data_IF_160267375446
#
_entry.id   IF_160267375446
#
_cell.length_a   1.000
_cell.length_b   1.000
_cell.length_c   1.000
_cell.angle_alpha   90.00
_cell.angle_beta   90.00
_cell.angle_gamma   90.00
#
_symmetry.space_group_name_H-M   'P 1'
#
loop_
_entity.id
_entity.type
_entity.pdbx_description
1 polymer ?
#
# COMPACT_ATOMS: atom_id res chain seq x y z
N UNK A 1 2.78 -23.45 -10.61
CA UNK A 1 4.01 -24.35 -10.27
C UNK A 1 5.01 -23.59 -9.48
N UNK A 2 6.00 -23.01 -9.92
CA UNK A 2 7.14 -22.02 -9.49
C UNK A 2 7.10 -21.54 -8.01
N UNK A 3 6.07 -20.39 -8.30
CA UNK A 3 5.60 -19.58 -6.97
C UNK A 3 5.40 -20.43 -6.08
N UNK A 4 4.19 -21.09 -5.94
CA UNK A 4 4.05 -22.13 -5.28
C UNK A 4 5.00 -23.27 -4.38
N UNK A 5 6.08 -23.60 -5.07
CA UNK A 5 7.77 -24.16 -4.69
C UNK A 5 7.83 -23.17 -3.82
N UNK A 6 8.20 -21.97 -4.76
CA UNK A 6 9.48 -20.70 -3.79
C UNK A 6 8.30 -20.32 -2.78
N UNK A 7 6.80 -20.38 -2.80
CA UNK A 7 6.02 -20.39 -1.73
C UNK A 7 6.63 -21.03 -0.28
N UNK A 8 6.36 -22.55 -0.73
CA UNK A 8 6.54 -23.67 0.56
C UNK A 8 7.73 -23.91 0.49
N UNK A 9 8.84 -23.44 0.00
CA UNK A 9 10.16 -23.20 0.44
C UNK A 9 10.73 -21.82 1.45
N UNK A 10 10.32 -21.11 1.69
CA UNK A 10 9.99 -19.74 2.20
C UNK A 10 9.74 -20.34 3.22
N UNK A 11 8.29 -20.91 3.72
CA UNK A 11 7.34 -20.82 4.39
C UNK A 11 8.18 -22.56 5.14
N UNK A 12 9.08 -23.18 4.95
CA UNK A 12 9.55 -24.55 5.60
C UNK A 12 11.23 -23.74 5.94
N UNK A 13 11.73 -23.50 5.26
CA UNK A 13 13.60 -22.93 5.34
C UNK A 13 13.45 -21.70 6.47
N UNK A 14 12.75 -20.81 5.85
CA UNK A 14 12.59 -19.38 6.46
C UNK A 14 13.12 -18.96 8.33
N UNK A 15 12.11 -19.81 8.86
CA UNK A 15 12.46 -19.62 10.61
C UNK A 15 12.93 -20.52 11.08
N UNK A 16 13.39 -21.21 10.18
CA UNK A 16 13.59 -22.89 10.93
C UNK A 16 15.55 -23.62 10.31
N UNK A 17 15.70 -22.88 8.76
CA UNK A 17 16.94 -23.40 8.48
C UNK A 17 17.10 -22.02 7.52
N UNK A 18 18.47 -21.29 8.29
CA UNK A 18 19.10 -20.62 7.56
C UNK A 18 19.75 -21.36 5.87
N UNK A 19 19.41 -20.85 4.94
CA UNK A 19 20.09 -20.80 3.77
C UNK A 19 21.43 -19.84 4.13
N UNK A 20 22.70 -20.19 3.44
CA UNK A 20 23.73 -19.48 3.26
C UNK A 20 23.53 -18.03 3.32
N UNK A 21 23.87 -17.12 3.80
CA UNK A 21 23.88 -15.57 4.29
C UNK A 21 23.38 -14.97 2.14
N UNK A 22 24.96 -15.54 1.36
CA UNK A 22 24.57 -15.65 0.30
C UNK A 22 23.05 -15.93 -0.65
N UNK A 23 22.99 -16.72 0.01
CA UNK A 23 21.50 -17.37 -0.85
C UNK A 23 20.26 -16.43 0.28
N UNK A 24 20.62 -16.51 1.32
CA UNK A 24 18.97 -15.71 1.84
C UNK A 24 19.09 -14.19 0.81
N UNK A 25 20.23 -13.22 1.10
CA UNK A 25 20.11 -11.82 0.28
C UNK A 25 19.81 -12.05 -1.25
N UNK A 26 19.61 -12.88 -1.75
CA UNK A 26 19.43 -13.34 -3.03
C UNK A 26 18.38 -13.52 -3.25
N UNK A 27 17.84 -14.47 -2.30
CA UNK A 27 16.31 -14.56 -2.55
C UNK A 27 15.26 -13.35 -2.08
N UNK A 28 15.82 -12.89 -0.62
CA UNK A 28 15.09 -11.86 -0.54
C UNK A 28 14.76 -10.70 -1.92
N UNK A 29 16.08 -10.24 -2.31
CA UNK A 29 15.76 -9.81 -3.28
C UNK A 29 14.79 -9.95 -4.41
N UNK A 30 14.60 -11.26 -4.69
CA UNK A 30 14.59 -11.80 -6.06
C UNK A 30 13.14 -11.88 -5.79
N UNK A 31 12.48 -12.36 -4.25
CA UNK A 31 11.08 -12.05 -3.83
C UNK A 31 10.66 -10.55 -4.43
N UNK A 32 11.40 -10.13 -3.82
CA UNK A 32 10.92 -8.33 -4.00
C UNK A 32 10.62 -7.99 -5.43
N UNK A 33 11.85 -7.75 -5.65
CA UNK A 33 11.69 -7.85 -7.32
C UNK A 33 10.36 -8.87 -8.23
N UNK A 34 10.50 -9.91 -7.64
CA UNK A 34 9.42 -10.57 -8.77
C UNK A 34 7.73 -10.31 -8.31
N UNK A 35 7.92 -9.89 -6.91
CA UNK A 35 6.23 -9.36 -6.63
C UNK A 35 5.94 -8.19 -7.07
N UNK A 36 6.85 -7.31 -7.36
CA UNK A 36 7.05 -5.45 -7.71
C UNK A 36 6.41 -5.60 -9.44
N UNK A 37 7.19 -6.86 -10.05
CA UNK A 37 6.78 -6.34 -11.55
C UNK A 37 5.93 -7.56 -11.80
N UNK A 38 5.47 -8.54 -10.90
CA UNK A 38 4.28 -9.82 -11.31
C UNK A 38 2.77 -9.36 -12.21
N UNK A 39 2.40 -10.16 -12.87
CA UNK A 39 1.46 -9.56 -13.58
C UNK A 39 -0.02 -9.97 -12.65
N UNK A 40 -0.86 -9.28 -12.73
CA UNK A 40 -1.80 -9.09 -11.61
C UNK A 40 -2.69 -10.27 -11.79
N UNK A 41 -2.92 -11.45 -10.64
CA UNK A 41 -3.35 -12.79 -10.34
C UNK A 41 -3.10 -13.42 -9.23
N UNK A 42 -3.61 -14.53 -9.04
CA UNK A 42 -2.85 -15.37 -7.59
C UNK A 42 -1.39 -15.50 -7.19
N UNK A 43 -0.53 -15.07 -8.36
CA UNK A 43 1.15 -15.30 -8.13
C UNK A 43 0.86 -14.07 -7.33
N UNK A 44 1.01 -12.85 -6.90
CA UNK A 44 0.93 -11.67 -6.62
C UNK A 44 0.52 -12.32 -5.27
N UNK A 45 -0.21 -12.93 -4.84
CA UNK A 45 -0.92 -13.23 -3.43
C UNK A 45 0.09 -14.71 -2.79
N UNK A 46 0.65 -15.25 -3.55
CA UNK A 46 1.76 -16.03 -3.29
C UNK A 46 3.17 -15.74 -3.16
N UNK A 47 3.59 -14.45 -3.68
CA UNK A 47 4.70 -14.23 -3.76
C UNK A 47 4.65 -12.89 -2.16
N UNK A 48 3.65 -12.13 -2.20
CA UNK A 48 3.15 -11.30 -0.97
C UNK A 48 3.32 -12.38 0.63
N UNK A 49 2.15 -13.38 0.24
CA UNK A 49 2.55 -14.04 1.29
C UNK A 49 3.88 -15.08 1.88
N UNK A 50 4.87 -15.10 0.65
CA UNK A 50 6.37 -15.42 0.70
C UNK A 50 7.11 -14.56 1.20
N UNK A 51 6.91 -13.43 1.11
CA UNK A 51 7.58 -11.52 1.44
C UNK A 51 7.06 -11.62 2.75
N UNK A 52 5.91 -11.68 3.17
CA UNK A 52 5.16 -11.33 4.41
C UNK A 52 6.12 -12.24 5.27
N UNK A 53 6.40 -13.66 5.48
CA UNK A 53 7.36 -14.49 6.29
C UNK A 53 8.53 -13.79 6.12
N UNK A 54 9.46 -13.43 4.95
CA UNK A 54 11.05 -12.92 5.06
C UNK A 54 10.61 -11.60 5.89
N UNK A 55 9.57 -10.49 5.36
CA UNK A 55 9.26 -9.40 6.34
C UNK A 55 9.58 -9.37 8.22
N UNK A 56 8.61 -10.78 8.09
CA UNK A 56 8.54 -11.22 10.14
C UNK A 56 9.65 -11.28 10.37
N UNK A 57 10.88 -12.46 9.22
CA UNK A 57 11.68 -12.72 9.79
C UNK A 57 12.76 -11.60 10.29
N UNK A 58 13.26 -11.59 8.80
CA UNK A 58 14.28 -10.53 8.83
C UNK A 58 14.27 -8.76 9.07
N UNK A 59 13.15 -8.12 9.13
CA UNK A 59 12.99 -7.37 9.58
C UNK A 59 12.69 -6.79 10.42
N UNK A 60 11.28 -7.57 11.21
CA UNK A 60 11.28 -7.61 12.40
C UNK A 60 11.39 -8.29 13.55
N UNK A 61 11.58 -9.61 13.45
CA UNK A 61 12.59 -10.01 14.50
C UNK A 61 14.39 -10.22 14.22
N UNK A 62 14.96 -10.40 13.43
CA UNK A 62 16.39 -10.32 13.01
C UNK A 62 17.01 -8.84 13.05
N UNK A 63 16.46 -7.92 12.00
CA UNK A 63 16.69 -6.70 11.79
C UNK A 63 17.70 -6.85 11.18
N UNK A 64 17.68 -7.42 10.12
CA UNK A 64 19.15 -7.89 9.21
C UNK A 64 19.18 -7.87 7.54
N UNK A 65 17.99 -6.91 7.75
CA UNK A 65 17.44 -6.53 5.82
C UNK A 65 17.37 -5.09 5.63
N UNK A 66 18.77 -4.61 5.62
CA UNK A 66 18.55 -3.06 5.85
C UNK A 66 17.84 -2.68 4.00
N UNK A 67 18.57 -2.98 3.27
CA UNK A 67 18.47 -2.51 1.82
C UNK A 67 16.89 -2.92 1.38
N UNK A 68 15.83 -3.32 2.19
CA UNK A 68 14.57 -3.63 1.68
C UNK A 68 13.96 -1.67 1.54
N UNK A 69 13.77 -1.01 2.87
CA UNK A 69 13.58 0.25 2.48
C UNK A 69 13.90 0.73 1.41
N UNK A 70 15.81 1.12 1.08
CA UNK A 70 15.87 1.10 -0.11
C UNK A 70 15.30 0.92 -1.66
N UNK A 71 15.43 -0.10 -1.59
CA UNK A 71 14.64 -0.94 -2.51
C UNK A 71 13.05 -0.99 -3.34
N UNK A 72 12.35 -0.92 -1.43
CA UNK A 72 11.05 -0.09 -1.84
C UNK A 72 10.77 1.12 -2.21
N UNK A 73 11.37 2.27 -1.78
CA UNK A 73 11.13 3.53 -2.07
C UNK A 73 11.61 3.61 -3.67
N UNK A 74 13.12 2.84 -3.99
CA UNK A 74 13.03 3.13 -5.64
C UNK A 74 11.83 2.39 -6.08
N UNK A 75 11.01 1.08 -5.73
CA UNK A 75 10.00 0.64 -6.67
C UNK A 75 8.96 1.15 -6.67
N UNK A 76 8.86 1.80 -5.78
CA UNK A 76 7.40 3.16 -5.80
C UNK A 76 7.75 3.85 -6.49
N UNK A 77 8.77 5.01 -6.55
CA UNK A 77 9.00 5.94 -7.82
C UNK A 77 9.13 5.28 -9.17
N UNK A 78 10.04 4.72 -9.18
CA UNK A 78 9.80 3.63 -10.92
C UNK A 78 8.11 2.97 -11.07
N UNK A 79 7.61 2.87 -10.39
CA UNK A 79 6.44 2.73 -10.55
C UNK A 79 5.46 3.08 -11.52
N UNK A 80 4.46 2.22 -12.40
CA UNK A 80 3.80 2.65 -13.60
C UNK A 80 2.96 4.08 -13.85
N UNK A 81 2.76 4.09 -12.18
CA UNK A 81 1.71 5.41 -11.78
C UNK A 81 2.61 6.80 -11.44
N UNK A 82 3.86 6.31 -11.39
CA UNK A 82 4.66 7.61 -11.30
C UNK A 82 5.64 7.66 -12.29
N UNK A 83 6.22 7.09 -13.15
CA UNK A 83 6.93 7.12 -14.33
C UNK A 83 6.23 7.13 -15.50
N UNK A 84 4.61 6.63 -15.39
CA UNK A 84 3.49 6.68 -16.60
C UNK A 84 3.76 5.07 -17.06
N UNK A 85 2.72 4.42 -17.44
CA UNK A 85 1.97 3.36 -17.30
C UNK A 85 3.34 2.46 -18.50
N UNK A 86 3.44 3.00 -19.46
CA UNK A 86 4.28 2.22 -20.34
C UNK A 86 6.07 2.23 -20.40
N UNK A 87 6.18 2.90 -19.21
CA UNK A 87 8.02 3.65 -19.10
C UNK A 87 8.09 2.11 -17.84
N UNK A 88 7.50 1.26 -17.02
CA UNK A 88 7.73 0.79 -16.07
C UNK A 88 6.96 -0.52 -16.21
N UNK A 89 7.59 -1.37 -15.89
CA UNK A 89 7.45 -2.71 -15.45
C UNK A 89 7.14 -3.08 -14.25
N UNK A 90 7.14 -2.45 -13.66
CA UNK A 90 6.66 -2.01 -11.57
C UNK A 90 5.36 -1.91 -11.66
N UNK A 91 4.48 -2.54 -11.17
CA UNK A 91 3.09 -2.43 -10.85
C UNK A 91 3.04 -1.77 -9.77
N UNK A 92 2.65 -0.49 -9.86
CA UNK A 92 2.00 0.22 -8.57
C UNK A 92 1.45 -0.36 -7.30
N UNK A 93 0.41 -1.34 -8.34
CA UNK A 93 -0.51 -2.18 -6.85
C UNK A 93 0.29 -2.96 -6.20
N UNK A 94 1.45 -3.86 -6.99
CA UNK A 94 2.19 -5.08 -6.23
C UNK A 94 3.27 -4.21 -5.52
N UNK A 95 3.80 -2.75 -5.41
CA UNK A 95 4.89 -1.80 -4.75
C UNK A 95 3.94 -1.62 -3.14
N UNK A 96 2.17 -1.26 -3.46
CA UNK A 96 1.71 -0.97 -2.56
C UNK A 96 1.61 -2.22 -1.69
N UNK A 97 1.38 -3.12 -2.31
CA UNK A 97 1.17 -4.54 -1.37
C UNK A 97 2.22 -5.11 -0.78
N UNK A 98 3.56 -4.40 -1.16
CA UNK A 98 4.64 -4.90 -0.51
C UNK A 98 4.72 -4.00 0.83
N UNK A 99 4.27 -2.73 0.52
CA UNK A 99 4.60 -1.10 1.28
C UNK A 99 3.75 -1.90 2.39
N UNK A 100 2.36 -2.25 2.34
CA UNK A 100 1.32 -2.52 3.44
C UNK A 100 1.46 -3.79 3.84
N UNK A 101 2.56 -4.87 3.24
CA UNK A 101 2.96 -6.07 4.17
C UNK A 101 4.31 -5.94 5.33
N UNK A 102 5.01 -4.93 4.60
CA UNK A 102 5.89 -4.38 5.49
C UNK A 102 5.08 -3.59 6.95
N UNK A 103 4.15 -2.61 6.70
CA UNK A 103 3.38 -2.19 7.81
C UNK A 103 2.88 -3.01 8.82
N UNK A 104 1.98 -4.13 8.59
CA UNK A 104 1.33 -4.96 8.37
C UNK A 104 1.65 -5.29 10.80
N UNK A 105 3.25 -5.80 10.16
CA UNK A 105 3.47 -6.56 11.75
C UNK A 105 3.36 -4.72 12.94
N UNK A 106 3.06 -3.63 12.50
CA UNK A 106 3.49 -2.59 13.22
C UNK A 106 1.79 -2.34 13.58
N UNK A 107 0.21 -2.88 13.05
CA UNK A 107 -1.09 -2.42 13.11
C UNK A 107 -1.62 -2.87 14.40
N UNK A 108 -0.90 -3.53 15.38
CA UNK A 108 -1.97 -4.23 16.37
C UNK A 108 -0.62 -4.00 17.63
N UNK A 109 0.77 -3.42 17.72
CA UNK A 109 1.44 -3.10 18.95
C UNK A 109 0.90 -2.28 20.14
N UNK A 110 -0.76 -2.03 19.94
CA UNK A 110 -1.18 -1.52 21.15
C UNK A 110 -1.42 -2.22 22.03
N UNK A 111 -0.23 -2.07 22.83
CA UNK A 111 -0.64 -2.68 24.96
C UNK A 111 -1.41 -1.35 25.52
N UNK A 112 -3.03 -1.76 25.55
CA UNK A 112 -3.81 -0.85 25.81
C UNK A 112 -3.65 -0.45 27.10
N UNK A 113 -2.74 -1.19 28.02
CA UNK A 113 -2.05 -0.79 29.04
C UNK A 113 -1.17 0.13 29.24
N UNK A 114 -0.18 0.13 28.57
CA UNK A 114 1.17 1.35 28.72
C UNK A 114 0.79 2.80 28.47
N UNK A 115 0.52 3.53 29.49
CA UNK A 115 0.31 4.35 29.10
C UNK A 115 2.09 5.01 28.00
N UNK A 116 1.66 5.51 26.73
CA UNK A 116 2.42 6.04 25.97
C UNK A 116 4.05 5.33 25.68
N UNK A 117 3.61 3.84 25.03
CA UNK A 117 4.43 3.78 23.98
C UNK A 117 5.01 4.32 22.63
N UNK A 118 6.43 4.66 22.73
CA UNK A 118 6.64 5.62 21.51
C UNK A 118 6.49 4.80 20.45
N UNK A 119 6.28 5.46 19.15
CA UNK A 119 6.29 4.80 18.02
C UNK A 119 7.37 3.64 17.93
N UNK A 120 7.48 2.51 17.51
CA UNK A 120 9.16 1.93 17.47
C UNK A 120 9.97 2.45 16.39
N UNK A 121 11.33 2.57 16.69
CA UNK A 121 12.25 3.43 15.69
C UNK A 121 11.85 2.98 13.69
N UNK A 122 11.57 1.50 14.11
CA UNK A 122 11.76 0.87 12.89
C UNK A 122 10.35 1.41 12.09
N UNK A 123 9.33 1.66 12.57
CA UNK A 123 8.06 2.15 12.32
C UNK A 123 8.59 3.37 12.21
N UNK A 124 8.86 4.41 12.56
CA UNK A 124 9.78 5.73 12.65
C UNK A 124 10.47 6.09 11.02
N UNK A 125 11.46 4.70 11.29
CA UNK A 125 12.18 5.07 9.66
C UNK A 125 11.83 4.49 8.78
N UNK A 126 10.95 3.42 8.37
CA UNK A 126 10.08 3.00 7.66
C UNK A 126 9.24 4.14 6.81
N UNK A 127 8.67 4.76 7.94
CA UNK A 127 7.16 6.05 7.48
C UNK A 127 8.29 7.07 7.06
N UNK A 128 9.05 7.26 7.80
CA UNK A 128 9.64 8.72 7.19
C UNK A 128 10.74 8.58 5.55
N UNK A 129 11.03 7.28 5.43
CA UNK A 129 11.73 6.43 3.89
C UNK A 129 10.52 6.86 2.95
N UNK A 130 9.21 6.32 3.32
CA UNK A 130 7.92 6.23 2.47
C UNK A 130 6.79 7.23 2.19
N UNK A 131 7.37 8.12 2.89
CA UNK A 131 6.21 9.36 3.11
C UNK A 131 6.29 10.38 1.88
N UNK A 132 7.67 10.27 0.92
CA UNK A 132 7.56 11.34 -0.10
C UNK A 132 6.64 10.70 -1.58
N UNK A 133 6.99 8.95 -1.69
CA UNK A 133 6.54 8.68 -2.25
C UNK A 133 5.22 8.03 -2.34
N UNK A 134 4.77 7.98 -1.05
CA UNK A 134 3.08 7.82 -0.36
C UNK A 134 2.16 8.80 -0.83
N UNK A 135 2.92 10.29 -0.62
CA UNK A 135 2.41 11.30 -0.77
C UNK A 135 2.17 11.98 -2.27
N UNK A 136 3.31 11.23 -3.26
CA UNK A 136 3.70 11.66 -4.99
C UNK A 136 2.02 10.65 -5.33
N UNK A 137 1.90 9.59 -4.96
CA UNK A 137 0.89 8.88 -5.44
C UNK A 137 -0.37 9.09 -4.79
N UNK A 138 -0.59 9.67 -3.72
CA UNK A 138 -1.72 10.26 -3.16
C UNK A 138 -2.44 11.35 -4.16
N UNK A 139 -1.60 12.04 -4.25
CA UNK A 139 -1.29 13.27 -5.25
C UNK A 139 -2.00 13.42 -6.89
N UNK A 140 -1.43 12.22 -7.26
CA UNK A 140 -1.98 11.81 -8.89
C UNK A 140 -3.32 11.09 -8.61
N UNK A 141 -3.63 10.16 -7.36
CA UNK A 141 -4.85 9.25 -7.50
C UNK A 141 -6.20 10.10 -6.90
N UNK A 142 -5.81 11.18 -6.04
CA UNK A 142 -6.84 11.95 -5.34
C UNK A 142 -7.23 12.82 -6.76
N UNK A 143 -6.19 13.88 -7.64
CA UNK A 143 -6.70 14.28 -8.41
C UNK A 143 -7.62 13.33 -9.49
N UNK A 144 -7.29 12.23 -9.57
CA UNK A 144 -8.19 11.27 -10.71
C UNK A 144 -9.34 11.06 -9.94
N UNK A 145 -9.68 11.08 -8.68
CA UNK A 145 -10.69 10.65 -8.15
C UNK A 145 -11.58 11.87 -8.05
N UNK A 146 -11.04 13.36 -7.60
CA UNK A 146 -11.62 14.33 -7.94
C UNK A 146 -12.56 14.80 -9.27
N UNK A 147 -11.47 14.75 -10.25
CA UNK A 147 -11.84 14.78 -11.90
C UNK A 147 -12.96 13.82 -12.20
N UNK A 148 -13.09 12.73 -11.47
CA UNK A 148 -13.88 11.92 -12.03
C UNK A 148 -15.34 12.17 -11.44
N UNK A 149 -15.01 12.09 -10.09
CA UNK A 149 -16.79 12.65 -8.95
C UNK A 149 -16.95 14.18 -9.59
N UNK A 150 -16.37 15.26 -10.24
CA UNK A 150 -16.86 16.19 -10.54
C UNK A 150 -17.48 16.25 -12.28
N UNK A 151 -17.02 15.31 -12.90
CA UNK A 151 -17.51 14.66 -14.16
C UNK A 151 -18.86 13.93 -13.96
N UNK A 152 -18.91 12.78 -13.05
CA UNK A 152 -20.55 12.64 -12.23
C UNK A 152 -21.35 13.84 -12.35
N UNK A 153 -20.60 15.04 -11.88
CA UNK A 153 -21.54 16.05 -10.88
C UNK A 153 -22.11 17.06 -12.42
N UNK A 154 -21.87 17.38 -13.56
CA UNK A 154 -21.62 18.36 -14.28
C UNK A 154 -21.13 18.44 -15.52
N UNK A 155 -20.30 17.47 -15.82
CA UNK A 155 -20.35 17.69 -17.19
C UNK A 155 -19.90 16.21 -18.28
N UNK A 156 -20.81 15.21 -19.12
CA UNK A 156 -20.73 13.55 -19.26
C UNK A 156 -19.73 13.71 -20.90
N UNK A 157 -18.81 14.84 -21.01
CA UNK A 157 -17.88 14.33 -22.00
C UNK A 157 -16.64 14.55 -21.79
N UNK A 158 -16.20 15.00 -20.67
CA UNK A 158 -14.83 14.96 -20.35
C UNK A 158 -15.15 13.53 -19.22
N UNK A 159 -15.61 13.18 -18.81
CA UNK A 159 -15.84 11.90 -17.82
C UNK A 159 -15.92 10.77 -18.55
N UNK A 160 -15.96 10.18 -19.88
CA UNK A 160 -15.54 9.11 -20.89
C UNK A 160 -13.87 8.90 -20.99
N UNK A 161 -13.46 10.04 -20.64
CA UNK A 161 -12.12 9.40 -21.27
C UNK A 161 -10.87 8.94 -20.26
N UNK A 162 -11.38 9.30 -19.32
CA UNK A 162 -10.90 8.38 -17.78
C UNK A 162 -11.55 7.46 -17.60
N UNK A 163 -12.71 7.34 -17.20
CA UNK A 163 -13.29 6.07 -16.80
C UNK A 163 -12.82 4.65 -16.81
N UNK A 164 -12.11 4.66 -17.77
CA UNK A 164 -12.00 2.86 -18.12
C UNK A 164 -10.45 2.61 -16.64
N UNK A 165 -9.95 4.23 -16.60
CA UNK A 165 -8.94 3.61 -15.86
C UNK A 165 -9.21 3.89 -14.24
N UNK A 166 -10.49 4.57 -13.93
CA UNK A 166 -11.20 4.51 -12.98
C UNK A 166 -10.72 3.89 -11.81
N UNK A 167 -11.49 2.34 -12.13
CA UNK A 167 -12.04 1.64 -11.03
C UNK A 167 -10.16 0.85 -10.66
N UNK A 168 -9.34 0.48 -11.58
CA UNK A 168 -8.09 0.65 -11.17
C UNK A 168 -8.04 1.88 -10.32
N UNK A 169 -7.93 3.07 -10.40
CA UNK A 169 -7.25 4.14 -9.61
C UNK A 169 -7.70 3.97 -8.29
N UNK A 170 -9.08 3.83 -8.21
CA UNK A 170 -9.81 3.99 -7.03
C UNK A 170 -8.90 2.42 -6.18
N UNK A 171 -9.12 1.38 -6.84
CA UNK A 171 -8.24 0.30 -5.50
C UNK A 171 -6.38 0.12 -5.79
N UNK A 172 -6.28 1.28 -6.20
CA UNK A 172 -4.61 2.00 -5.94
C UNK A 172 -4.86 2.83 -4.32
N UNK A 173 -5.77 3.76 -4.99
CA UNK A 173 -6.40 4.62 -4.04
C UNK A 173 -6.69 4.07 -2.37
N UNK A 174 -7.51 2.92 -2.36
CA UNK A 174 -7.86 2.13 -1.66
C UNK A 174 -6.70 1.50 -0.87
N UNK A 175 -6.12 0.66 -1.34
CA UNK A 175 -4.80 0.43 -0.73
C UNK A 175 -3.94 0.99 -0.44
N UNK A 176 -3.65 2.37 -0.60
CA UNK A 176 -2.93 3.22 -0.23
C UNK A 176 -3.23 4.22 0.98
N UNK A 177 -4.61 3.82 1.02
CA UNK A 177 -5.48 4.62 2.51
C UNK A 177 -5.03 3.35 3.44
N UNK A 178 -4.90 2.12 3.04
CA UNK A 178 -4.74 1.45 3.96
C UNK A 178 -3.49 1.46 4.57
N UNK A 179 -2.29 1.40 3.53
CA UNK A 179 -1.11 1.71 4.18
C UNK A 179 -1.12 3.17 5.05
N UNK A 180 -1.80 4.28 4.94
CA UNK A 180 -1.84 5.06 6.12
C UNK A 180 -2.43 4.67 7.07
N UNK A 181 -3.40 3.81 7.10
CA UNK A 181 -4.31 3.75 8.50
C UNK A 181 -3.68 2.70 9.44
N UNK A 182 -2.35 1.71 8.74
CA UNK A 182 -1.25 1.15 9.73
C UNK A 182 -0.32 1.56 9.59
N UNK A 183 -0.35 2.63 9.48
CA UNK A 183 0.92 3.39 9.66
C UNK A 183 0.12 4.73 10.87
N UNK A 184 -1.00 5.26 11.15
CA UNK A 184 -1.56 5.89 12.47
C UNK A 184 -2.16 4.93 13.37
N UNK A 185 -2.86 3.53 13.12
CA UNK A 185 -3.74 3.04 14.13
C UNK A 185 -3.02 2.42 15.47
N UNK A 186 -1.95 2.13 15.08
CA UNK A 186 -0.95 1.74 16.56
C UNK A 186 -0.35 2.98 17.31
N UNK A 187 0.24 3.72 16.35
CA UNK A 187 1.08 4.82 16.83
C UNK A 187 0.83 6.14 15.83
N UNK A 188 1.19 6.97 16.22
CA UNK A 188 1.08 8.10 15.36
C UNK A 188 3.00 8.35 15.20
N UNK A 189 3.93 7.93 13.60
CA UNK A 189 5.23 8.55 13.89
C UNK A 189 5.42 10.00 13.94
N UNK A 190 6.38 10.31 14.34
CA UNK A 190 6.50 11.49 14.30
C UNK A 190 6.71 12.68 13.19
N UNK A 191 7.48 11.86 12.14
CA UNK A 191 8.10 11.74 10.88
C UNK A 191 6.66 11.80 9.95
N UNK A 192 5.15 11.78 10.39
CA UNK A 192 3.91 11.79 9.47
C UNK A 192 3.36 13.27 10.50
N UNK A 193 3.88 14.01 11.03
CA UNK A 193 3.04 15.36 11.63
C UNK A 193 2.80 16.36 10.54
N UNK A 194 4.16 16.42 10.48
CA UNK A 194 4.22 17.67 8.65
C UNK A 194 3.73 17.34 7.93
N UNK A 195 3.25 16.47 7.37
CA UNK A 195 2.21 15.98 6.27
C UNK A 195 0.58 15.38 6.49
N UNK A 196 0.39 15.36 7.61
CA UNK A 196 -1.04 15.01 8.07
C UNK A 196 -2.00 15.47 7.75
N UNK A 197 -1.81 17.07 8.07
CA UNK A 197 -2.80 18.21 7.31
C UNK A 197 -2.94 17.72 6.12
N UNK A 198 -2.28 17.92 5.35
CA UNK A 198 -2.50 17.23 3.82
C UNK A 198 -3.10 15.99 3.30
N UNK A 199 -2.81 14.76 3.88
CA UNK A 199 -3.23 13.61 4.41
C UNK A 199 -5.14 13.52 4.33
N UNK A 200 -5.13 14.48 5.49
CA UNK A 200 -6.78 14.61 5.88
C UNK A 200 -7.22 15.97 5.05
N UNK A 201 -6.63 16.54 4.32
CA UNK A 201 -7.35 17.68 3.82
C UNK A 201 -7.97 17.10 2.45
N UNK A 202 -7.21 16.39 1.48
CA UNK A 202 -7.13 15.04 0.37
C UNK A 202 -8.84 14.40 0.98
N UNK A 203 -8.51 13.85 2.01
CA UNK A 203 -9.49 12.58 2.33
C UNK A 203 -10.62 13.33 2.45
N UNK A 204 -10.67 14.72 3.24
CA UNK A 204 -11.85 15.38 3.35
C UNK A 204 -12.42 15.83 1.88
N UNK A 205 -11.58 16.03 1.00
CA UNK A 205 -12.08 17.15 -0.40
C UNK A 205 -12.73 15.68 -1.16
N UNK A 206 -12.10 14.30 -1.08
CA UNK A 206 -12.68 13.23 -1.50
C UNK A 206 -13.86 12.54 -1.66
N UNK A 207 -14.33 12.96 0.10
CA UNK A 207 -15.20 12.46 1.23
C UNK A 207 -16.45 13.39 0.58
N UNK A 208 -16.34 15.05 0.18
CA UNK A 208 -17.07 16.09 -0.02
C UNK A 208 -17.73 15.70 -1.40
N UNK A 209 -16.55 15.41 -2.46
CA UNK A 209 -16.94 15.33 -3.27
C UNK A 209 -17.51 13.75 -4.33
N UNK A 210 -17.46 13.13 -3.80
CA UNK A 210 -17.60 11.56 -3.56
C UNK A 210 -19.37 11.31 -3.35
N UNK A 211 -20.09 11.09 -4.50
CA UNK A 211 -21.66 10.98 -4.56
C UNK A 211 -22.07 10.22 -3.68
N UNK A 212 -21.91 8.66 -3.20
CA UNK A 212 -21.45 7.85 -2.35
C UNK A 212 -21.95 8.54 -0.76
N UNK A 213 -21.63 9.57 -0.60
CA UNK A 213 -21.95 10.36 0.81
C UNK A 213 -22.42 11.61 0.81
N UNK A 214 -22.97 11.66 -0.76
CA UNK A 214 -24.17 12.82 -0.95
C UNK A 214 -25.51 12.13 -0.29
N UNK A 215 -25.89 12.46 1.33
CA UNK A 215 -27.18 12.17 1.62
C UNK A 215 -28.43 12.82 0.96
N UNK A 216 -28.45 12.66 -0.19
CA UNK A 216 -29.42 12.66 -0.71
C UNK A 216 -30.87 11.60 -1.84
N UNK A 217 -30.05 11.12 -1.96
CA UNK A 217 -30.89 9.30 -2.23
C UNK A 217 -30.43 8.39 -2.03
N UNK A 218 -30.60 8.15 -1.01
CA UNK A 218 -30.86 6.10 -0.65
C UNK A 218 -30.51 5.18 -1.99
N UNK A 219 -31.71 5.36 -2.88
CA UNK A 219 -32.04 4.43 -4.08
C UNK A 219 -31.12 4.48 -5.22
N UNK A 220 -29.98 5.39 -5.17
CA UNK A 220 -29.53 5.25 -6.60
C UNK A 220 -27.63 4.36 -6.64
N UNK A 221 -27.25 4.49 -5.30
CA UNK A 221 -26.16 4.32 -4.68
C UNK A 221 -26.02 3.04 -3.81
N UNK A 222 -26.69 2.10 -3.95
CA UNK A 222 -26.88 1.06 -3.57
C UNK A 222 -25.49 -0.09 -3.34
N UNK A 223 -24.97 0.18 -4.33
CA UNK A 223 -23.82 -0.92 -5.14
C UNK A 223 -22.41 0.08 -4.34
N UNK A 224 -22.07 0.71 -4.18
CA UNK A 224 -21.02 1.99 -3.74
C UNK A 224 -20.94 1.86 -2.59
N UNK A 225 -22.22 2.51 -1.86
CA UNK A 225 -22.73 2.49 -0.32
C UNK A 225 -22.55 1.15 0.87
N UNK A 226 -22.31 0.11 -0.34
CA UNK A 226 -21.85 -0.87 0.57
C UNK A 226 -20.55 -1.89 0.42
N UNK A 227 -19.68 -1.05 -0.68
CA UNK A 227 -18.54 -0.94 -0.38
C UNK A 227 -17.65 -0.53 0.77
N UNK A 228 -18.08 1.00 0.27
CA UNK A 228 -17.51 1.96 1.34
C UNK A 228 -17.77 1.87 3.29
N UNK A 229 -19.35 0.63 3.64
CA UNK A 229 -19.66 0.27 4.61
C UNK A 229 -18.73 -0.86 5.16
N UNK A 230 -17.96 -1.64 3.96
CA UNK A 230 -17.06 -2.47 4.27
C UNK A 230 -15.36 -2.20 4.33
N UNK A 231 -15.37 -0.81 4.31
CA UNK A 231 -14.21 -0.43 3.88
C UNK A 231 -13.67 0.35 5.32
N UNK A 232 -15.10 0.63 6.41
CA UNK A 232 -14.89 1.56 7.04
C UNK A 232 -14.90 0.78 8.34
N UNK A 233 -15.68 -0.64 8.81
CA UNK A 233 -15.41 -1.67 9.12
C UNK A 233 -14.62 -2.28 9.47
#
# INVERSE_FOLDING_TARGET
>A
PAAAALHNFVRNRWPNRLPSQQERESTRMAILQALVVAPQGPIVKLLAESFRIIVTEDVTRAKCWPDLLPALCQAMQESNLMVGKEQSPVKTANALVAVHTLLKPYKYFQNPGSEKEAAPPELEAIVKALLEPLLGMLGILATGALTAAAAENGDPENARRDAANQPGNDALLHTLLKCFHHTVAAYMPTAMVPSLHRWLEVLTKILEQAPTFRFEDERVHAPRGKAVKRVIQ
#
